data_IF_296666788213
#
_entry.id   IF_296666788213
#
_cell.length_a   1.000
_cell.length_b   1.000
_cell.length_c   1.000
_cell.angle_alpha   90.00
_cell.angle_beta   90.00
_cell.angle_gamma   90.00
#
_symmetry.space_group_name_H-M   'P 1'
#
loop_
_entity.id
_entity.type
_entity.pdbx_description
1 polymer ?
#
# COMPACT_ATOMS: atom_id res chain seq x y z
N UNK A 1 10.08 1.01 -20.03
CA UNK A 1 9.51 0.19 -20.44
C UNK A 1 7.90 0.86 -19.29
N UNK A 2 6.70 0.90 -19.93
CA UNK A 2 5.69 1.32 -19.40
C UNK A 2 4.95 0.24 -18.66
N UNK A 3 4.86 0.11 -17.52
CA UNK A 3 4.04 -1.46 -17.00
C UNK A 3 5.19 -2.29 -16.21
N UNK A 4 6.32 -2.13 -16.29
CA UNK A 4 7.16 -2.75 -15.49
C UNK A 4 6.98 -3.40 -14.33
N UNK A 5 6.95 -2.59 -13.08
CA UNK A 5 6.67 -2.59 -11.97
C UNK A 5 5.38 -3.39 -12.02
N UNK A 6 4.53 -3.23 -12.48
CA UNK A 6 2.99 -3.47 -12.22
C UNK A 6 2.64 -4.94 -13.17
N UNK A 7 3.72 -5.76 -14.06
CA UNK A 7 3.83 -6.70 -14.42
C UNK A 7 4.82 -7.64 -13.44
N UNK A 8 5.79 -7.01 -12.26
CA UNK A 8 6.19 -7.75 -11.78
C UNK A 8 5.01 -8.52 -10.28
N UNK A 9 3.48 -7.72 -10.24
CA UNK A 9 2.78 -8.07 -9.45
C UNK A 9 2.02 -9.48 -9.39
N UNK A 10 1.88 -9.70 -10.82
CA UNK A 10 0.78 -10.71 -11.01
C UNK A 10 1.49 -12.14 -10.85
N UNK A 11 3.13 -12.13 -11.31
CA UNK A 11 3.67 -13.79 -10.32
C UNK A 11 3.69 -14.38 -9.10
N UNK A 12 3.63 -13.12 -8.11
CA UNK A 12 3.70 -12.68 -7.15
C UNK A 12 2.27 -12.63 -6.55
N UNK A 13 0.96 -12.79 -7.29
CA UNK A 13 -0.67 -13.13 -7.20
C UNK A 13 -0.99 -11.99 -6.15
N UNK A 14 -0.40 -10.90 -6.60
CA UNK A 14 -1.02 -9.55 -5.99
C UNK A 14 -1.98 -8.77 -7.29
N UNK A 15 -3.20 -8.52 -6.72
CA UNK A 15 -3.82 -7.36 -7.25
C UNK A 15 -3.90 -6.01 -6.49
N UNK A 16 -3.54 -4.98 -7.23
CA UNK A 16 -4.04 -4.47 -6.63
C UNK A 16 -5.42 -3.64 -6.29
N UNK A 17 -5.91 -3.51 -5.18
CA UNK A 17 -7.52 -3.13 -4.88
C UNK A 17 -7.62 -1.33 -5.16
N UNK A 18 -8.75 -0.96 -5.38
CA UNK A 18 -9.17 0.56 -4.94
C UNK A 18 -8.30 1.39 -4.19
N UNK A 19 -7.50 2.19 -4.33
CA UNK A 19 -7.04 2.74 -3.21
C UNK A 19 -7.96 3.28 -2.14
N UNK A 20 -7.57 3.31 -1.14
CA UNK A 20 -8.29 3.87 0.36
C UNK A 20 -8.46 5.03 0.15
N UNK A 21 -9.55 6.06 0.37
CA UNK A 21 -9.63 7.60 0.67
C UNK A 21 -8.94 7.51 2.49
N UNK A 22 -8.69 9.12 2.54
CA UNK A 22 -8.07 9.37 4.10
C UNK A 22 -9.56 8.74 5.10
N UNK A 23 -9.04 8.55 6.29
CA UNK A 23 -9.80 8.04 7.30
C UNK A 23 -10.27 9.64 7.94
N UNK A 24 -9.97 10.75 7.99
CA UNK A 24 -10.00 12.25 8.06
C UNK A 24 -9.56 12.86 7.75
N UNK A 25 -9.63 14.27 7.95
CA UNK A 25 -9.15 15.56 6.95
C UNK A 25 -7.79 15.59 6.98
N UNK A 26 -7.06 15.16 5.64
CA UNK A 26 -5.67 14.87 6.03
C UNK A 26 -5.64 14.15 4.03
N UNK A 27 -4.28 14.96 3.72
CA UNK A 27 -4.22 14.41 2.26
C UNK A 27 -3.93 12.91 2.30
N UNK A 28 -4.32 12.22 0.64
CA UNK A 28 -3.90 10.89 1.19
C UNK A 28 -2.77 10.89 0.42
N UNK A 29 -2.41 11.15 -0.20
CA UNK A 29 -0.56 11.62 -0.31
C UNK A 29 -0.25 13.35 -0.34
N UNK A 30 0.67 13.56 -0.68
CA UNK A 30 2.02 14.86 -0.76
C UNK A 30 3.07 14.62 -1.58
N UNK A 31 2.85 15.10 -2.49
CA UNK A 31 3.95 15.71 -3.56
C UNK A 31 4.86 16.64 -3.37
N UNK A 32 6.34 16.68 -2.51
CA UNK A 32 7.60 17.66 -2.65
C UNK A 32 8.54 17.45 -2.82
N UNK A 33 9.15 17.97 -3.76
CA UNK A 33 10.43 18.18 -4.55
C UNK A 33 11.10 16.60 -4.98
N UNK A 34 9.76 15.92 -5.48
CA UNK A 34 10.19 14.81 -6.35
C UNK A 34 10.05 13.35 -5.64
N UNK A 35 9.93 13.99 -4.18
CA UNK A 35 9.37 13.17 -3.19
C UNK A 35 7.64 12.89 -2.74
N UNK A 36 6.99 11.49 -2.94
CA UNK A 36 5.69 11.54 -2.51
C UNK A 36 5.71 10.62 -0.99
N UNK A 37 4.93 11.46 -0.22
CA UNK A 37 4.71 11.09 1.09
C UNK A 37 3.66 10.10 1.40
N UNK A 38 3.05 9.08 1.32
CA UNK A 38 1.75 8.50 1.56
C UNK A 38 1.40 8.58 3.34
N UNK A 39 -0.02 8.75 3.50
CA UNK A 39 -0.12 8.75 4.70
C UNK A 39 -0.20 7.44 5.33
N UNK A 40 -0.31 7.21 6.26
CA UNK A 40 -0.71 6.23 7.01
C UNK A 40 -1.42 5.11 6.62
N UNK A 41 -1.46 3.59 6.05
CA UNK A 41 -2.24 2.71 5.77
C UNK A 41 -1.96 1.76 6.16
N UNK A 42 -3.19 0.52 6.55
CA UNK A 42 -2.87 -0.09 7.13
C UNK A 42 -3.52 -1.46 6.50
N UNK A 43 -3.38 -2.49 6.89
CA UNK A 43 -4.28 -3.94 5.96
C UNK A 43 -5.82 -3.98 6.43
N UNK A 44 -6.75 -4.23 4.93
CA UNK A 44 -7.96 -4.45 4.72
C UNK A 44 -8.70 -4.95 6.64
N UNK A 45 -9.95 -4.38 6.67
CA UNK A 45 -10.56 -5.00 8.27
C UNK A 45 -10.58 -4.47 9.32
N UNK A 46 -9.28 -3.51 9.23
CA UNK A 46 -8.46 -2.52 10.50
C UNK A 46 -8.88 -3.89 11.84
N UNK A 47 -7.42 -4.12 11.74
CA UNK A 47 -7.30 -5.68 12.95
C UNK A 47 -6.69 -4.49 13.72
N UNK A 48 -7.32 -4.74 15.55
CA UNK A 48 -6.86 -3.73 16.62
C UNK A 48 -6.09 -5.19 17.68
N UNK A 49 -5.01 -5.25 17.85
CA UNK A 49 -4.31 -5.83 18.71
C UNK A 49 -2.76 -5.39 18.48
N UNK A 50 -1.99 -6.51 19.49
CA UNK A 50 -0.49 -6.65 19.51
C UNK A 50 -0.36 -8.13 19.01
N UNK A 51 0.94 -7.84 18.19
CA UNK A 51 2.01 -8.35 17.61
C UNK A 51 2.54 -9.61 19.22
N UNK A 52 2.34 -10.76 19.22
CA UNK A 52 3.00 -11.79 19.70
C UNK A 52 2.30 -11.57 20.91
N UNK A 53 1.09 -11.25 21.45
CA UNK A 53 -0.08 -10.90 21.78
C UNK A 53 -1.40 -11.57 21.29
N UNK A 54 -2.01 -10.60 20.82
CA UNK A 54 -3.24 -11.15 20.26
C UNK A 54 -2.64 -12.33 18.07
N UNK A 55 -1.40 -11.47 18.06
CA UNK A 55 -1.31 -12.11 17.09
C UNK A 55 0.19 -12.70 16.50
N UNK A 56 0.16 -14.02 16.00
CA UNK A 56 1.39 -14.75 15.63
C UNK A 56 2.30 -13.85 14.35
N UNK A 57 3.65 -14.01 14.85
CA UNK A 57 4.24 -13.49 13.66
C UNK A 57 3.60 -13.40 11.70
N UNK A 58 3.14 -14.83 11.69
CA UNK A 58 3.39 -15.22 10.64
C UNK A 58 1.80 -14.04 10.18
N UNK A 59 1.04 -13.84 10.72
CA UNK A 59 -0.46 -13.43 10.84
C UNK A 59 0.20 -11.40 10.67
N UNK A 60 1.22 -11.21 11.30
CA UNK A 60 1.47 -10.16 11.44
C UNK A 60 2.15 -9.99 10.32
N UNK A 61 2.63 -10.63 9.08
CA UNK A 61 3.37 -10.64 7.81
C UNK A 61 2.48 -10.23 6.90
N UNK A 62 1.19 -11.70 7.18
CA UNK A 62 0.15 -11.20 6.28
C UNK A 62 -0.01 -9.58 5.94
N UNK A 63 -0.83 -9.24 7.28
CA UNK A 63 -0.98 -7.83 7.53
C UNK A 63 0.05 -6.77 6.92
N UNK A 64 1.07 -6.73 7.06
CA UNK A 64 2.39 -6.05 6.50
C UNK A 64 1.81 -6.16 5.27
N UNK A 65 2.10 -7.24 4.58
CA UNK A 65 1.52 -7.99 3.30
C UNK A 65 0.63 -7.07 2.51
N UNK A 66 -0.22 -7.11 3.21
CA UNK A 66 -1.69 -6.30 2.54
C UNK A 66 -1.31 -4.94 2.98
N UNK A 67 -0.93 -4.32 3.73
CA UNK A 67 -0.94 -2.86 4.37
C UNK A 67 0.34 -2.63 2.86
N UNK A 68 1.25 -3.39 2.25
CA UNK A 68 2.05 -2.69 1.24
C UNK A 68 1.19 -3.01 -0.25
N UNK A 69 0.80 -3.61 -0.10
CA UNK A 69 -0.45 -3.66 -1.22
C UNK A 69 -1.60 -2.80 -1.65
N UNK A 70 -1.79 -2.20 -0.58
CA UNK A 70 -2.52 -0.31 -0.44
C UNK A 70 -1.60 0.18 -0.24
N UNK A 71 -0.81 0.55 -0.35
CA UNK A 71 0.34 1.63 -0.64
C UNK A 71 1.09 1.86 -2.04
N UNK A 72 0.90 0.40 -2.79
CA UNK A 72 0.95 0.24 -3.79
C UNK A 72 -0.19 0.82 -4.90
N UNK A 73 -1.53 0.39 -4.15
CA UNK A 73 -2.85 1.05 -4.90
C UNK A 73 -3.09 2.35 -4.91
N UNK A 74 -2.43 3.23 -3.94
CA UNK A 74 -2.73 4.96 -3.67
C UNK A 74 -1.47 5.33 -4.56
N UNK A 75 -0.45 4.30 -4.67
CA UNK A 75 0.43 4.88 -5.54
C UNK A 75 0.30 4.92 -7.17
N UNK A 76 -0.25 3.71 -7.00
CA UNK A 76 -0.37 3.97 -8.46
C UNK A 76 -1.95 4.42 -9.03
N UNK A 77 -2.36 4.52 -7.90
CA UNK A 77 -3.58 6.15 -8.37
C UNK A 77 -3.53 6.94 -8.49
N UNK A 78 -2.32 7.81 -7.66
CA UNK A 78 -1.93 8.87 -7.28
C UNK A 78 -0.97 9.42 -9.22
N UNK A 79 -0.01 7.96 -9.47
CA UNK A 79 0.90 7.97 -10.39
C UNK A 79 0.37 8.29 -11.95
N UNK A 80 -0.56 7.18 -11.86
CA UNK A 80 -1.51 6.67 -13.30
C UNK A 80 -0.19 5.08 -13.62
N UNK A 81 1.00 5.30 -13.32
CA UNK A 81 1.90 3.97 -13.39
C UNK A 81 2.56 4.28 -12.27
N UNK A 82 3.03 2.54 -11.55
CA UNK A 82 4.28 2.64 -10.45
C UNK A 82 5.54 2.93 -11.28
N UNK A 83 5.56 2.72 -12.63
CA UNK A 83 7.07 2.87 -12.94
C UNK A 83 7.42 4.18 -12.45
N UNK A 84 6.94 5.11 -12.43
CA UNK A 84 7.35 6.49 -12.09
C UNK A 84 7.67 6.57 -10.58
N UNK A 85 7.73 5.66 -9.82
CA UNK A 85 8.39 5.50 -8.31
C UNK A 85 10.25 4.86 -8.59
N UNK A 86 11.18 6.10 -8.53
CA UNK A 86 12.45 5.57 -8.89
C UNK A 86 13.82 4.71 -8.02
#
# INVERSE_FOLDING_TARGET
>A
MSGYAEGRLEPLGIRLPAASSPAARYANYVIVNGLMYVSGKGPPGEPKGKLGERYTTEQGYAYARLTGVEVLAVLRDALGSLDKVK
#
